data_IF_815190018053
#
_entry.id   IF_815190018053
#
_cell.length_a   1.000
_cell.length_b   1.000
_cell.length_c   1.000
_cell.angle_alpha   90.00
_cell.angle_beta   90.00
_cell.angle_gamma   90.00
#
_symmetry.space_group_name_H-M   'P 1'
#
loop_
_entity.id
_entity.type
_entity.pdbx_description
1 polymer ?
#
# COMPACT_ATOMS: atom_id res chain seq x y z
N UNK A 1 24.84 14.14 -4.71
CA UNK A 1 26.40 14.26 -5.32
C UNK A 1 26.40 15.42 -6.24
N UNK A 2 26.09 15.13 -8.01
CA UNK A 2 26.31 15.64 -8.73
C UNK A 2 25.26 17.04 -8.73
N UNK A 3 24.63 17.53 -7.45
CA UNK A 3 24.00 18.57 -7.21
C UNK A 3 25.05 19.52 -7.04
N UNK A 4 25.39 18.81 -5.63
CA UNK A 4 26.06 19.63 -5.18
C UNK A 4 27.77 20.32 -5.69
N UNK A 5 28.28 19.25 -6.57
CA UNK A 5 29.20 19.70 -7.28
C UNK A 5 28.95 20.30 -8.33
N UNK A 6 28.07 21.01 -9.13
CA UNK A 6 27.34 21.86 -10.01
C UNK A 6 27.10 23.30 -9.01
N UNK A 7 27.14 23.11 -7.93
CA UNK A 7 27.02 23.74 -6.91
C UNK A 7 28.15 24.89 -6.56
N UNK A 8 28.83 23.95 -6.10
CA UNK A 8 30.35 24.61 -5.59
C UNK A 8 30.93 24.74 -6.90
N UNK A 9 30.90 24.51 -7.88
CA UNK A 9 31.32 24.93 -9.11
C UNK A 9 31.20 26.85 -9.88
N UNK A 10 30.24 27.20 -8.83
CA UNK A 10 29.70 28.27 -9.40
C UNK A 10 28.98 28.71 -10.46
N UNK A 11 28.57 27.74 -10.99
CA UNK A 11 27.37 27.63 -11.92
C UNK A 11 25.85 27.70 -11.87
N UNK A 12 25.36 28.74 -12.29
CA UNK A 12 24.08 29.74 -12.13
C UNK A 12 22.90 28.56 -12.82
N UNK A 13 23.43 27.78 -13.72
CA UNK A 13 22.34 26.82 -14.94
C UNK A 13 21.61 25.49 -13.86
N UNK A 14 22.26 24.88 -12.64
CA UNK A 14 22.42 23.74 -11.98
C UNK A 14 20.63 23.67 -11.60
N UNK A 15 20.08 24.79 -11.33
CA UNK A 15 18.62 24.71 -10.74
C UNK A 15 17.68 24.83 -12.15
N UNK A 16 17.96 24.68 -13.27
CA UNK A 16 16.89 24.75 -14.49
C UNK A 16 17.41 23.33 -15.13
N UNK A 17 18.48 22.89 -14.56
CA UNK A 17 18.94 21.41 -15.38
C UNK A 17 18.66 20.38 -13.88
N UNK A 18 18.12 20.87 -12.84
CA UNK A 18 17.49 19.98 -11.77
C UNK A 18 16.41 19.23 -12.16
N UNK A 19 15.46 18.46 -12.85
CA UNK A 19 14.06 18.10 -12.19
C UNK A 19 13.39 18.01 -11.11
N UNK A 20 12.47 19.03 -11.00
CA UNK A 20 11.68 19.61 -9.35
C UNK A 20 12.43 20.38 -8.53
N UNK A 21 13.30 21.41 -8.60
CA UNK A 21 13.32 22.38 -7.90
C UNK A 21 12.42 23.60 -8.47
N UNK A 22 11.51 24.17 -7.27
CA UNK A 22 10.76 25.24 -7.40
C UNK A 22 11.01 26.21 -8.01
N UNK A 23 10.32 26.69 -8.81
CA UNK A 23 10.50 28.21 -9.56
C UNK A 23 11.15 29.29 -8.55
N UNK A 24 10.34 28.82 -7.11
CA UNK A 24 10.89 30.65 -6.69
C UNK A 24 12.29 30.04 -6.17
N UNK A 25 12.76 28.89 -5.61
CA UNK A 25 14.37 28.44 -5.26
C UNK A 25 15.26 28.90 -6.84
N UNK A 26 15.00 28.58 -8.15
CA UNK A 26 15.82 28.77 -8.98
C UNK A 26 15.89 29.94 -9.15
N UNK A 27 14.82 31.01 -9.51
CA UNK A 27 14.85 32.27 -9.32
C UNK A 27 15.42 33.10 -8.18
N UNK A 28 15.54 32.77 -6.91
CA UNK A 28 16.54 33.28 -6.06
C UNK A 28 17.99 32.66 -5.65
N UNK A 29 18.13 31.88 -6.48
CA UNK A 29 19.51 31.60 -6.92
C UNK A 29 19.97 32.13 -8.14
N UNK A 30 19.20 32.57 -9.13
CA UNK A 30 19.45 33.59 -10.23
C UNK A 30 19.85 35.17 -9.17
N UNK A 31 18.63 35.72 -8.82
CA UNK A 31 19.13 36.80 -8.12
C UNK A 31 20.45 36.67 -6.74
N UNK A 32 20.60 35.90 -6.23
CA UNK A 32 22.03 36.01 -5.53
C UNK A 32 23.17 36.13 -6.42
N UNK A 33 23.22 35.51 -7.64
CA UNK A 33 24.32 35.46 -8.29
C UNK A 33 24.85 36.99 -8.99
N UNK A 34 23.57 37.54 -8.99
CA UNK A 34 23.88 38.91 -9.97
C UNK A 34 24.44 39.29 -8.86
N UNK A 35 23.89 39.50 -7.40
CA UNK A 35 24.85 40.76 -6.67
C UNK A 35 26.22 40.33 -5.74
N UNK A 36 26.44 39.20 -6.12
CA UNK A 36 27.92 38.70 -6.39
C UNK A 36 29.21 39.19 -6.90
N UNK A 37 28.72 39.82 -8.56
CA UNK A 37 29.23 39.58 -9.41
C UNK A 37 29.54 41.30 -9.41
N UNK A 38 29.20 42.28 -8.85
CA UNK A 38 29.29 43.91 -9.08
C UNK A 38 30.39 44.23 -7.36
N UNK A 39 30.72 43.40 -6.75
CA UNK A 39 31.74 43.51 -5.54
C UNK A 39 31.18 44.40 -4.33
N UNK A 40 30.04 44.35 -4.43
CA UNK A 40 29.77 45.18 -3.07
C UNK A 40 29.47 44.57 -1.66
N UNK A 41 29.85 45.20 -1.04
CA UNK A 41 29.62 44.62 0.88
C UNK A 41 28.27 44.35 0.36
N UNK A 42 28.59 42.92 1.49
CA UNK A 42 27.18 42.00 2.05
C UNK A 42 26.79 43.49 2.93
N UNK A 43 25.42 42.81 3.13
CA UNK A 43 24.40 43.18 4.38
C UNK A 43 24.57 42.75 5.70
N UNK A 44 24.02 42.75 7.11
CA UNK A 44 24.63 42.02 8.19
C UNK A 44 24.88 40.72 8.06
N UNK A 45 25.70 39.90 9.07
CA UNK A 45 26.25 38.59 9.21
C UNK A 45 25.22 37.76 8.97
N UNK A 46 23.78 37.98 9.62
CA UNK A 46 22.71 37.14 8.89
C UNK A 46 22.41 36.70 7.90
N UNK A 47 23.23 37.40 6.66
CA UNK A 47 23.01 37.08 5.52
C UNK A 47 24.07 36.46 4.49
N UNK A 48 24.77 35.88 5.60
CA UNK A 48 25.96 35.08 4.81
C UNK A 48 25.16 34.21 3.98
N UNK A 49 26.08 34.21 2.72
CA UNK A 49 25.29 32.99 1.77
C UNK A 49 25.64 31.39 2.14
N UNK A 50 26.64 31.08 2.73
CA UNK A 50 26.73 29.95 3.38
C UNK A 50 25.65 29.60 4.49
N UNK A 51 24.99 30.49 5.18
CA UNK A 51 23.83 30.27 5.90
C UNK A 51 22.59 30.33 5.37
N UNK A 52 22.08 30.62 4.06
CA UNK A 52 21.28 30.76 3.60
C UNK A 52 20.83 29.97 2.41
N UNK A 53 22.50 28.82 1.76
CA UNK A 53 22.57 28.19 1.24
C UNK A 53 22.36 26.98 2.40
N UNK A 54 22.82 26.87 3.10
CA UNK A 54 22.73 25.63 4.17
C UNK A 54 21.12 25.19 4.18
N UNK A 55 20.29 26.41 4.46
CA UNK A 55 18.99 26.36 4.87
C UNK A 55 18.34 25.73 3.82
N UNK A 56 18.93 26.27 2.20
CA UNK A 56 17.87 25.84 0.89
C UNK A 56 17.93 24.71 0.82
N UNK A 57 19.63 23.68 0.64
CA UNK A 57 20.11 22.68 0.27
C UNK A 57 18.99 21.65 1.36
N UNK A 58 18.95 21.86 2.90
CA UNK A 58 17.89 21.30 3.71
C UNK A 58 16.62 21.34 2.82
N UNK A 59 16.14 21.98 2.36
CA UNK A 59 14.75 22.11 2.28
C UNK A 59 14.59 21.51 0.95
N UNK A 60 16.12 21.56 -0.21
CA UNK A 60 16.13 20.53 -1.03
C UNK A 60 16.05 19.50 -0.96
N UNK A 61 16.50 18.73 0.08
CA UNK A 61 17.28 17.36 0.60
C UNK A 61 15.52 16.78 0.97
N UNK A 62 15.12 17.37 2.02
CA UNK A 62 13.75 17.22 2.96
C UNK A 62 13.04 17.08 1.64
N UNK A 63 12.84 17.56 0.94
CA UNK A 63 12.03 17.49 -0.62
C UNK A 63 12.23 16.36 -1.00
N UNK A 64 13.13 16.24 -1.74
CA UNK A 64 14.15 15.31 -2.53
C UNK A 64 14.03 13.73 -1.80
N UNK A 65 13.67 13.76 -0.47
CA UNK A 65 13.85 12.87 0.13
C UNK A 65 12.59 12.70 0.53
N UNK A 66 11.18 13.40 0.44
CA UNK A 66 9.49 13.37 0.84
C UNK A 66 9.39 12.43 -0.76
N UNK A 67 9.81 12.92 -1.84
CA UNK A 67 9.33 12.54 -3.18
C UNK A 67 9.97 11.33 -3.39
N UNK A 68 11.04 10.92 -2.84
CA UNK A 68 11.66 9.26 -2.51
C UNK A 68 10.97 8.75 -2.26
N UNK A 69 10.33 9.17 -0.78
CA UNK A 69 9.71 8.06 0.05
C UNK A 69 8.54 8.18 -0.17
N UNK A 70 7.84 8.94 -1.17
CA UNK A 70 6.18 8.85 -2.01
C UNK A 70 6.49 7.79 -3.17
N UNK A 71 7.56 7.99 -3.62
CA UNK A 71 7.68 6.95 -5.02
C UNK A 71 7.96 5.49 -4.01
N UNK A 72 8.54 5.07 -3.42
CA UNK A 72 9.04 4.21 -2.84
C UNK A 72 7.84 3.56 -1.89
N UNK A 73 6.80 4.28 -1.57
CA UNK A 73 5.89 3.82 -0.64
C UNK A 73 4.41 3.64 -2.17
N UNK A 74 4.42 4.02 -3.08
CA UNK A 74 3.54 3.65 -3.98
C UNK A 74 4.32 2.45 -5.09
N UNK A 75 5.64 2.52 -5.14
CA UNK A 75 6.12 1.08 -6.02
C UNK A 75 5.73 0.17 -4.65
N UNK A 76 6.16 0.24 -3.64
CA UNK A 76 6.25 -0.77 -2.19
C UNK A 76 4.89 -1.11 -2.40
N UNK A 77 3.75 -0.49 -2.48
CA UNK A 77 2.81 -1.36 -2.21
C UNK A 77 1.92 -1.96 -3.44
N UNK A 78 2.41 -1.21 -5.10
CA UNK A 78 2.19 -1.86 -6.09
C UNK A 78 2.65 -3.32 -6.00
N UNK A 79 3.88 -3.64 -5.89
CA UNK A 79 4.55 -4.73 -5.57
C UNK A 79 4.13 -6.11 -5.04
N UNK A 80 3.40 -5.04 -3.48
CA UNK A 80 3.00 -5.60 -2.27
C UNK A 80 1.36 -6.67 -2.63
N UNK A 81 0.55 -5.21 -3.28
CA UNK A 81 -0.70 -5.66 -4.22
C UNK A 81 -0.56 -7.10 -5.13
N UNK A 82 0.39 -7.08 -5.90
CA UNK A 82 0.81 -7.68 -7.16
C UNK A 82 1.50 -8.99 -6.26
N UNK A 83 2.00 -9.21 -5.26
CA UNK A 83 2.09 -10.28 -4.68
C UNK A 83 1.32 -11.18 -3.46
N UNK A 84 0.40 -10.39 -3.14
CA UNK A 84 -1.47 -10.71 -2.47
C UNK A 84 -1.90 -11.31 -3.91
N UNK A 85 -1.66 -10.82 -4.95
CA UNK A 85 -2.67 -11.08 -6.17
C UNK A 85 -2.16 -12.69 -6.83
N UNK A 86 -1.07 -12.78 -6.75
CA UNK A 86 -0.38 -14.20 -7.09
C UNK A 86 -0.28 -14.92 -6.14
N UNK A 87 -0.31 -14.91 -4.97
CA UNK A 87 -0.53 -15.51 -3.72
C UNK A 87 -2.20 -16.58 -3.80
N UNK A 88 -2.91 -15.19 -3.97
CA UNK A 88 -4.50 -15.52 -4.34
C UNK A 88 -4.48 -16.39 -5.50
N UNK A 89 -4.17 -16.13 -6.67
CA UNK A 89 -4.37 -16.83 -7.99
C UNK A 89 -3.82 -17.90 -7.76
N UNK A 90 -2.79 -18.47 -6.81
CA UNK A 90 -1.87 -19.99 -6.57
C UNK A 90 -3.10 -20.34 -5.17
N UNK A 91 -4.11 -20.01 -5.06
CA UNK A 91 -4.84 -20.65 -3.73
C UNK A 91 -5.09 -22.15 -3.94
N UNK A 92 -5.90 -22.35 -5.57
CA UNK A 92 -6.51 -23.31 -5.57
C UNK A 92 -5.70 -24.21 -6.08
N UNK A 93 -4.48 -24.26 -6.59
CA UNK A 93 -3.54 -25.03 -6.60
C UNK A 93 -2.88 -25.57 -5.76
N UNK A 94 -2.92 -24.46 -4.50
CA UNK A 94 -2.10 -24.85 -3.70
C UNK A 94 -3.25 -25.62 -2.76
N UNK A 95 -4.10 -25.59 -2.58
CA UNK A 95 -5.41 -26.16 -1.40
C UNK A 95 -5.61 -27.91 -1.97
N UNK A 96 -5.88 -27.71 -3.20
CA UNK A 96 -5.62 -29.61 -4.27
C UNK A 96 -3.93 -30.23 -4.06
N UNK A 97 -3.17 -29.10 -3.70
CA UNK A 97 -2.03 -30.22 -3.03
C UNK A 97 -1.97 -30.55 -2.09
N UNK A 98 -2.61 -30.20 -0.85
CA UNK A 98 -2.61 -30.38 0.47
C UNK A 98 -3.96 -31.09 0.91
N UNK A 99 -5.23 -30.84 0.00
CA UNK A 99 -6.19 -32.26 -0.35
C UNK A 99 -6.50 -33.12 -0.76
N UNK A 100 -5.32 -32.95 -2.20
CA UNK A 100 -5.05 -34.89 -3.00
C UNK A 100 -3.98 -34.71 -2.56
N UNK A 101 -3.23 -36.17 -1.99
CA UNK A 101 -1.50 -36.05 -1.27
C UNK A 101 -1.65 -37.29 -2.20
N UNK A 102 -0.20 -37.35 -2.11
CA UNK A 102 0.81 -38.95 -2.44
C UNK A 102 -0.26 -39.87 -1.01
N UNK A 103 0.15 -41.34 -1.79
CA UNK A 103 -0.46 -42.68 -1.11
C UNK A 103 0.33 -42.17 0.03
N UNK A 104 -0.54 -42.32 0.60
CA UNK A 104 0.35 -42.70 2.35
C UNK A 104 0.61 -41.47 3.12
N UNK A 105 0.60 -40.49 2.82
CA UNK A 105 0.65 -38.93 3.57
C UNK A 105 -1.22 -38.68 4.23
N UNK A 106 -1.01 -38.00 5.22
CA UNK A 106 -1.84 -37.11 5.39
C UNK A 106 -2.36 -36.16 4.76
N UNK A 107 -3.58 -35.85 4.10
CA UNK A 107 -3.85 -34.94 3.84
C UNK A 107 -4.46 -33.72 4.64
N UNK A 108 -4.37 -32.71 4.56
CA UNK A 108 -4.79 -31.43 4.95
C UNK A 108 -6.24 -30.93 4.47
N UNK A 109 -7.28 -31.16 5.35
CA UNK A 109 -8.53 -30.39 5.04
C UNK A 109 -8.41 -29.16 4.79
N UNK A 110 -8.55 -28.53 3.75
CA UNK A 110 -9.33 -26.95 3.53
C UNK A 110 -10.22 -27.12 3.54
N UNK A 111 -11.11 -26.76 4.58
CA UNK A 111 -12.68 -26.85 4.46
C UNK A 111 -13.68 -25.68 5.06
N UNK A 112 -12.50 -24.79 5.27
CA UNK A 112 -13.18 -23.31 6.01
C UNK A 112 -12.00 -22.35 6.05
N UNK A 113 -12.75 -20.76 6.49
CA UNK A 113 -12.56 -19.67 6.36
C UNK A 113 -10.81 -19.85 7.10
N UNK A 114 -10.82 -20.20 8.51
CA UNK A 114 -9.20 -20.31 9.12
C UNK A 114 -8.41 -21.13 8.32
N UNK A 115 -8.39 -22.11 7.55
CA UNK A 115 -8.05 -23.33 7.01
C UNK A 115 -7.10 -22.20 5.84
N UNK A 116 -7.97 -21.94 5.09
CA UNK A 116 -7.77 -20.80 4.19
C UNK A 116 -6.66 -19.89 4.57
N UNK A 117 -7.27 -18.70 5.18
CA UNK A 117 -6.59 -17.91 6.37
C UNK A 117 -4.65 -18.24 6.54
N UNK A 118 -5.18 -19.56 7.50
CA UNK A 118 -3.74 -20.13 7.65
C UNK A 118 -2.89 -20.28 6.51
N UNK A 119 -3.55 -20.94 5.67
CA UNK A 119 -2.51 -21.33 4.24
C UNK A 119 -2.09 -20.13 3.77
N UNK A 120 -2.69 -18.99 3.34
CA UNK A 120 -2.57 -17.45 2.85
C UNK A 120 -1.53 -16.82 3.52
N UNK A 121 -1.82 -17.07 4.76
CA UNK A 121 -0.96 -16.24 5.72
C UNK A 121 0.33 -17.22 5.61
N UNK A 122 0.76 -18.39 5.62
CA UNK A 122 2.35 -19.23 5.21
C UNK A 122 2.45 -18.64 3.87
N UNK A 123 1.71 -18.24 2.78
CA UNK A 123 2.45 -18.18 1.30
C UNK A 123 2.81 -16.51 1.56
N UNK A 124 2.25 -16.08 1.98
CA UNK A 124 2.79 -14.32 2.20
C UNK A 124 3.59 -14.34 2.83
N UNK A 125 3.59 -14.75 4.34
CA UNK A 125 5.13 -14.72 5.09
C UNK A 125 6.50 -15.12 4.27
N UNK A 126 6.03 -16.10 3.30
CA UNK A 126 7.69 -15.68 2.80
C UNK A 126 8.10 -14.88 1.83
N UNK A 127 7.08 -13.92 1.57
CA UNK A 127 7.39 -12.51 1.16
C UNK A 127 7.04 -11.04 1.75
N UNK A 128 6.34 -11.17 2.75
CA UNK A 128 5.73 -10.05 3.36
C UNK A 128 6.15 -10.29 4.90
N UNK A 129 7.35 -9.50 5.18
CA UNK A 129 7.85 -9.63 6.64
C UNK A 129 6.83 -9.13 7.35
N UNK A 130 6.07 -8.20 7.57
CA UNK A 130 5.19 -7.77 7.83
C UNK A 130 3.53 -8.11 8.46
N UNK A 131 3.78 -8.98 7.09
CA UNK A 131 2.30 -9.81 7.73
C UNK A 131 1.92 -10.11 8.66
N UNK A 132 0.69 -10.23 9.22
CA UNK A 132 0.30 -10.52 10.60
C UNK A 132 -1.23 -10.95 10.34
N UNK A 133 -1.31 -11.94 11.59
CA UNK A 133 -2.54 -12.36 11.78
C UNK A 133 -3.83 -11.72 12.59
N UNK A 134 -4.90 -11.57 12.48
CA UNK A 134 -5.77 -11.51 13.52
C UNK A 134 -5.67 -9.62 14.30
N UNK A 135 -5.67 -9.11 13.51
CA UNK A 135 -5.33 -7.11 13.43
C UNK A 135 -6.92 -7.03 13.88
N UNK A 136 -6.77 -6.46 15.11
CA UNK A 136 -8.10 -5.96 16.06
C UNK A 136 -8.80 -4.67 15.09
N UNK A 137 -9.78 -4.28 14.73
CA UNK A 137 -10.43 -3.29 14.26
C UNK A 137 -11.44 -2.10 14.91
N UNK A 138 -10.65 -0.85 15.37
CA UNK A 138 -11.29 0.55 15.90
C UNK A 138 -13.21 0.20 16.01
N UNK A 139 -13.69 -0.66 16.59
CA UNK A 139 -15.17 -0.81 17.09
C UNK A 139 -15.93 0.16 17.63
N UNK A 140 -16.77 0.67 16.87
CA UNK A 140 -18.03 1.57 18.13
C UNK A 140 -19.16 0.51 18.56
N UNK A 141 -19.24 0.60 19.55
CA UNK A 141 -20.12 0.26 20.72
C UNK A 141 -20.42 -1.44 21.41
N UNK A 142 -18.86 -1.67 21.23
CA UNK A 142 -18.66 -2.72 22.15
C UNK A 142 -18.34 -4.50 20.89
N UNK A 143 -18.80 -4.24 19.59
CA UNK A 143 -18.71 -5.44 19.18
C UNK A 143 -17.26 -4.74 18.40
N UNK A 144 -15.85 -5.98 18.89
CA UNK A 144 -14.84 -5.70 18.00
C UNK A 144 -14.83 -6.84 17.08
N UNK A 145 -14.43 -6.29 15.96
CA UNK A 145 -13.94 -6.89 14.77
C UNK A 145 -12.66 -7.47 14.83
N UNK A 146 -12.15 -8.02 13.78
CA UNK A 146 -10.79 -8.76 13.71
C UNK A 146 -11.01 -9.12 12.31
N UNK A 147 -9.66 -8.42 11.56
CA UNK A 147 -9.08 -8.55 10.04
C UNK A 147 -8.41 -9.66 10.33
N UNK A 148 -8.81 -10.57 9.01
CA UNK A 148 -7.79 -11.48 9.29
C UNK A 148 -6.25 -11.69 9.13
N UNK A 149 -5.96 -10.94 8.08
CA UNK A 149 -4.79 -10.50 7.88
C UNK A 149 -4.48 -9.01 7.49
N UNK A 150 -2.75 -8.60 8.43
CA UNK A 150 -3.18 -7.36 8.18
C UNK A 150 -1.28 -6.99 7.45
N UNK A 151 -0.88 -6.26 7.06
CA UNK A 151 0.28 -5.41 6.71
C UNK A 151 0.03 -3.76 7.19
N UNK A 152 1.34 -3.29 8.07
CA UNK A 152 1.29 -1.98 8.57
C UNK A 152 1.63 -1.16 7.40
N UNK A 153 3.08 -1.55 6.65
CA UNK A 153 3.83 -1.38 5.56
C UNK A 153 2.99 -0.59 4.06
N UNK A 154 2.34 -1.91 4.02
CA UNK A 154 1.23 -1.75 2.82
C UNK A 154 -0.06 -0.90 3.02
N UNK A 155 -0.68 -0.71 4.55
CA UNK A 155 -1.86 0.00 4.88
C UNK A 155 -2.79 -1.37 4.49
N UNK A 156 -3.05 -2.00 3.92
CA UNK A 156 -3.60 -3.86 3.86
C UNK A 156 -4.23 -4.14 4.84
N UNK A 157 -5.68 -4.33 4.88
CA UNK A 157 -6.67 -5.32 5.28
C UNK A 157 -6.80 -6.38 4.87
N UNK A 158 -5.99 -7.91 5.16
CA UNK A 158 -7.20 -8.90 4.09
C UNK A 158 -8.50 -9.39 5.00
N UNK A 159 -9.50 -9.72 4.63
CA UNK A 159 -10.60 -10.51 4.40
C UNK A 159 -10.68 -11.83 3.99
N UNK A 160 -10.80 -13.08 4.61
CA UNK A 160 -11.39 -14.22 4.24
C UNK A 160 -12.37 -14.83 3.86
N UNK A 161 -13.21 -15.11 2.97
CA UNK A 161 -14.85 -15.93 3.35
C UNK A 161 -14.84 -17.11 2.78
N UNK A 162 -15.70 -18.08 2.86
CA UNK A 162 -15.60 -19.49 2.61
C UNK A 162 -17.13 -19.47 2.42
N UNK A 163 -17.50 -20.20 0.99
CA UNK A 163 -18.87 -20.63 0.81
C UNK A 163 -18.51 -21.76 0.53
N UNK A 164 -19.17 -22.79 1.98
CA UNK A 164 -19.23 -24.18 2.00
C UNK A 164 -20.60 -24.90 0.70
N UNK A 165 -21.55 -24.31 1.48
CA UNK A 165 -22.79 -24.85 1.22
C UNK A 165 -23.46 -23.50 -0.18
N UNK A 166 -24.34 -24.16 -0.96
CA UNK A 166 -25.29 -23.33 -2.00
C UNK A 166 -26.33 -22.40 -0.97
N UNK A 167 -26.56 -21.34 -1.58
CA UNK A 167 -27.43 -20.41 -0.60
C UNK A 167 -26.88 -19.64 0.33
N UNK A 168 -25.10 -19.53 0.10
CA UNK A 168 -24.82 -18.80 1.14
C UNK A 168 -24.08 -17.52 0.73
N UNK A 169 -24.02 -16.93 -1.09
CA UNK A 169 -23.85 -15.82 -1.21
C UNK A 169 -24.10 -14.88 -0.67
N UNK A 170 -25.40 -14.30 -1.13
CA UNK A 170 -26.47 -13.52 -0.39
C UNK A 170 -25.65 -13.09 1.13
N UNK A 171 -25.56 -14.03 1.64
CA UNK A 171 -25.69 -13.53 3.36
C UNK A 171 -23.88 -13.21 3.00
N UNK A 172 -23.01 -14.02 2.32
CA UNK A 172 -21.33 -13.36 2.10
C UNK A 172 -21.55 -11.51 1.69
N UNK A 173 -22.02 -11.52 1.13
CA UNK A 173 -22.13 -10.32 0.05
C UNK A 173 -22.65 -9.56 1.34
N UNK A 174 -23.57 -9.55 2.07
CA UNK A 174 -24.01 -8.89 2.87
C UNK A 174 -23.36 -8.41 4.44
N UNK A 175 -22.29 -9.56 4.87
CA UNK A 175 -21.10 -9.39 5.36
C UNK A 175 -20.30 -8.51 5.16
N UNK A 176 -20.02 -8.60 3.74
CA UNK A 176 -19.03 -8.03 2.87
C UNK A 176 -19.22 -6.08 2.94
N UNK A 177 -20.42 -5.98 2.40
CA UNK A 177 -20.75 -4.98 2.83
C UNK A 177 -20.80 -4.01 4.60
N UNK A 178 -20.72 -4.65 5.50
CA UNK A 178 -20.76 -4.57 6.58
C UNK A 178 -19.16 -4.07 6.89
N UNK A 179 -18.63 -5.46 6.60
CA UNK A 179 -16.97 -5.21 6.71
C UNK A 179 -15.99 -4.09 6.00
N UNK A 180 -16.62 -3.80 4.96
CA UNK A 180 -15.64 -2.64 4.26
C UNK A 180 -16.49 -1.11 4.90
N UNK A 181 -17.79 -1.29 5.56
CA UNK A 181 -18.43 -0.32 6.46
C UNK A 181 -17.15 -0.09 7.99
N UNK A 182 -17.08 -1.23 8.32
CA UNK A 182 -16.38 -1.22 9.32
C UNK A 182 -14.28 -1.20 9.61
N UNK A 183 -14.19 -1.94 8.68
CA UNK A 183 -12.63 -1.57 8.30
C UNK A 183 -12.20 -0.70 7.79
N UNK A 184 -12.70 0.36 7.18
CA UNK A 184 -12.95 1.74 6.63
C UNK A 184 -12.13 2.96 8.73
N UNK A 185 -12.08 2.18 9.20
CA UNK A 185 -12.43 2.78 10.38
C UNK A 185 -11.18 2.82 10.67
N UNK A 186 -10.02 1.50 10.42
CA UNK A 186 -8.68 1.00 10.28
C UNK A 186 -7.89 2.15 10.27
N UNK A 187 -7.30 2.63 10.93
CA UNK A 187 -6.05 4.22 10.45
C UNK A 187 -5.12 3.04 9.19
N UNK A 188 -4.66 1.82 9.13
CA UNK A 188 -3.53 1.65 8.38
C UNK A 188 -4.67 0.80 7.35
N UNK A 189 -6.16 1.18 6.87
CA UNK A 189 -6.97 0.85 5.87
C UNK A 189 -7.21 1.42 4.64
N UNK A 190 -6.08 1.44 3.62
CA UNK A 190 -5.89 2.36 2.51
C UNK A 190 -6.46 0.74 1.46
N UNK A 191 -5.99 -0.43 1.60
CA UNK A 191 -6.56 -1.24 0.40
C UNK A 191 -7.02 -2.44 1.99
N UNK A 192 -8.06 -2.25 0.87
CA UNK A 192 -9.05 -3.72 1.65
C UNK A 192 -9.45 -4.67 0.36
N UNK A 193 -8.83 -5.89 1.02
CA UNK A 193 -8.83 -7.05 0.09
C UNK A 193 -9.54 -7.88 0.66
N UNK A 194 -10.46 -8.69 -0.07
CA UNK A 194 -11.67 -9.72 0.21
C UNK A 194 -11.04 -10.76 -0.41
N UNK A 195 -10.85 -11.87 -0.08
CA UNK A 195 -10.79 -13.45 -0.69
C UNK A 195 -11.48 -14.43 -0.43
N UNK A 196 -12.32 -14.71 -1.75
CA UNK A 196 -13.99 -15.21 -1.60
C UNK A 196 -13.02 -16.47 -2.29
N UNK A 197 -13.13 -17.85 -1.24
CA UNK A 197 -13.53 -18.85 -1.62
C UNK A 197 -15.15 -19.85 -1.45
N UNK A 198 -15.37 -20.01 -2.88
CA UNK A 198 -16.48 -20.31 -3.42
C UNK A 198 -16.53 -22.16 -3.79
N UNK A 199 -16.40 -22.93 -2.32
CA UNK A 199 -16.32 -24.25 -2.23
C UNK A 199 -17.45 -24.99 -3.15
N UNK A 200 -18.57 -24.05 -3.17
CA UNK A 200 -19.66 -24.95 -3.05
C UNK A 200 -20.61 -24.47 -4.82
N UNK A 201 -19.78 -23.27 -5.22
CA UNK A 201 -20.34 -22.78 -6.92
C UNK A 201 -21.31 -21.94 -6.79
N UNK A 202 -21.65 -21.14 -5.49
CA UNK A 202 -22.67 -20.41 -5.43
C UNK A 202 -22.63 -18.84 -5.91
N UNK A 203 -21.49 -18.38 -6.24
CA UNK A 203 -21.50 -17.03 -7.15
C UNK A 203 -21.62 -17.46 -8.14
N UNK A 204 -22.94 -16.61 -8.70
CA UNK A 204 -23.35 -16.82 -9.64
C UNK A 204 -22.15 -16.32 -11.13
N UNK A 205 -21.64 -14.71 -11.11
CA UNK A 205 -20.68 -14.94 -11.82
C UNK A 205 -19.50 -14.25 -11.09
N UNK A 206 -18.09 -15.13 -10.80
CA UNK A 206 -17.10 -14.71 -9.90
C UNK A 206 -16.47 -13.22 -10.44
N UNK A 207 -16.19 -12.86 -12.32
CA UNK A 207 -15.82 -11.77 -12.46
C UNK A 207 -16.67 -10.79 -12.71
N UNK A 208 -17.67 -10.97 -12.36
CA UNK A 208 -18.70 -10.12 -12.53
C UNK A 208 -18.54 -9.24 -11.43
N UNK A 209 -18.82 -10.13 -9.94
CA UNK A 209 -19.07 -10.34 -8.80
C UNK A 209 -17.08 -9.33 -8.62
N UNK A 210 -15.77 -9.62 -8.44
CA UNK A 210 -14.68 -9.41 -8.50
C UNK A 210 -14.97 -7.59 -9.19
N UNK A 211 -15.28 -7.34 -9.88
CA UNK A 211 -15.64 -5.95 -10.94
C UNK A 211 -16.47 -5.05 -10.04
N UNK A 212 -17.99 -5.59 -9.56
CA UNK A 212 -18.58 -4.52 -9.03
C UNK A 212 -18.16 -4.64 -7.34
N UNK A 213 -17.58 -5.21 -7.10
CA UNK A 213 -17.08 -4.99 -5.13
C UNK A 213 -15.62 -4.68 -4.96
N UNK A 214 -14.91 -4.68 -6.56
CA UNK A 214 -13.51 -3.57 -6.59
C UNK A 214 -13.64 -2.30 -7.08
N UNK A 215 -12.80 -0.98 -6.44
CA UNK A 215 -12.71 -0.07 -6.85
C UNK A 215 -12.73 1.06 -5.65
N UNK A 216 -12.20 2.06 -6.32
CA UNK A 216 -12.02 3.14 -5.40
C UNK A 216 -13.50 3.71 -4.65
N UNK A 217 -13.41 4.00 -2.99
CA UNK A 217 -14.76 4.31 -2.47
C UNK A 217 -13.94 5.28 -1.39
N UNK A 218 -15.57 6.49 -1.03
CA UNK A 218 -14.97 7.36 0.18
C UNK A 218 -16.08 7.00 1.02
N UNK A 219 -15.35 6.55 1.90
CA UNK A 219 -16.68 6.12 2.99
C UNK A 219 -16.15 7.06 4.38
N UNK A 220 -17.24 8.09 4.91
CA UNK A 220 -16.82 8.38 5.75
C UNK A 220 -15.54 9.66 5.84
N UNK A 221 -15.60 10.22 4.79
CA UNK A 221 -14.43 10.90 4.25
C UNK A 221 -13.15 10.62 3.92
N UNK A 222 -12.89 9.54 4.16
CA UNK A 222 -11.63 8.29 4.13
C UNK A 222 -11.76 7.86 2.65
N UNK A 223 -10.42 8.10 1.40
CA UNK A 223 -10.82 6.91 0.51
C UNK A 223 -10.17 5.69 0.63
N UNK A 224 -10.87 4.43 0.29
CA UNK A 224 -9.87 2.86 0.42
C UNK A 224 -10.51 2.75 -1.21
N UNK A 225 -9.62 1.67 -0.93
CA UNK A 225 -9.22 0.82 -2.48
C UNK A 225 -9.80 -0.50 -2.11
N UNK A 226 -11.05 -0.92 -2.39
CA UNK A 226 -11.65 -2.46 -2.21
C UNK A 226 -11.15 -2.97 -3.47
N UNK A 227 -10.60 -4.38 -3.30
CA UNK A 227 -10.15 -5.36 -4.23
C UNK A 227 -10.79 -6.69 -3.93
N UNK A 228 -11.68 -7.48 -4.59
CA UNK A 228 -12.36 -9.01 -4.32
C UNK A 228 -11.80 -9.41 -5.76
N UNK A 229 -11.21 -11.03 -4.79
CA UNK A 229 -10.95 -11.79 -5.79
C UNK A 229 -12.12 -13.51 -5.08
N UNK A 230 -12.34 -13.92 -6.36
CA UNK A 230 -13.26 -14.82 -5.97
C UNK A 230 -12.31 -16.33 -6.62
N UNK A 231 -12.31 -17.79 -5.71
CA UNK A 231 -11.32 -18.55 -6.48
C UNK A 231 -12.25 -19.89 -5.99
N UNK A 232 -12.26 -20.70 -6.77
CA UNK A 232 -12.64 -22.24 -6.73
C UNK A 232 -11.69 -23.09 -6.54
N UNK A 233 -11.58 -23.71 -5.12
CA UNK A 233 -10.52 -24.75 -4.37
C UNK A 233 -10.90 -25.76 -5.38
#
# INVERSE_FOLDING_TARGET
>A
MKALDLFLGGKARWAREVKGIPADIAARADAYQMNTRDGETFGPPWHCPAAFMGKHLEVIICGMDQSRREILEEHGTAAFLGTIRRAVDALTPAIRCFTVREKGLSSWAIEREDDVRDLLYAMLRASIADIKREEPVPSRAGASRVADLHSVLAKTLLEIKWIGRRGQWRRILDEIHVDVQTYVRHPDCHHLIFVIIDAARDVPDPHLVEEELSGSQVINGRAIRVMAYVREP
#
